data_IF_093570032421
#
_entry.id   IF_093570032421
#
_cell.length_a   1.000
_cell.length_b   1.000
_cell.length_c   1.000
_cell.angle_alpha   90.00
_cell.angle_beta   90.00
_cell.angle_gamma   90.00
#
_symmetry.space_group_name_H-M   'P 1'
#
loop_
_entity.id
_entity.type
_entity.pdbx_description
1 polymer ?
#
# COMPACT_ATOMS: atom_id res chain seq x y z
N UNK A 1 -7.96 4.97 -8.11
CA UNK A 1 -8.57 3.47 -8.68
C UNK A 1 -9.58 3.56 -8.87
N UNK A 2 -10.61 4.54 -9.25
CA UNK A 2 -11.71 4.66 -9.73
C UNK A 2 -11.71 4.43 -10.97
N UNK A 3 -10.55 5.31 -11.31
CA UNK A 3 -10.75 5.69 -12.62
C UNK A 3 -9.47 4.97 -13.11
N UNK A 4 -8.71 4.21 -12.81
CA UNK A 4 -7.70 3.07 -12.99
C UNK A 4 -8.40 1.76 -13.62
N UNK A 5 -9.68 1.56 -12.70
CA UNK A 5 -10.32 0.05 -12.60
C UNK A 5 -11.44 0.07 -12.69
N UNK A 6 -12.22 -0.77 -13.76
CA UNK A 6 -13.73 -1.03 -13.78
C UNK A 6 -14.45 -1.36 -12.57
N UNK A 7 -15.67 -1.22 -11.70
CA UNK A 7 -16.37 -1.62 -10.97
C UNK A 7 -17.28 -2.79 -11.67
N UNK A 8 -17.38 -3.90 -10.70
CA UNK A 8 -18.64 -4.65 -11.16
C UNK A 8 -19.94 -4.35 -10.55
N UNK A 9 -21.08 -4.91 -11.35
CA UNK A 9 -22.14 -4.87 -10.26
C UNK A 9 -22.44 -6.03 -9.11
N UNK A 10 -21.31 -6.52 -9.34
CA UNK A 10 -21.82 -7.99 -8.65
C UNK A 10 -19.95 -8.17 -7.48
N UNK A 11 -19.55 -9.13 -6.50
CA UNK A 11 -18.54 -9.06 -5.93
C UNK A 11 -17.79 -10.13 -6.86
N UNK A 12 -18.12 -11.03 -7.10
CA UNK A 12 -18.07 -12.69 -7.84
C UNK A 12 -17.64 -11.82 -9.01
N UNK A 13 -17.60 -10.35 -10.13
CA UNK A 13 -17.41 -10.60 -11.70
C UNK A 13 -16.55 -9.16 -11.29
N UNK A 14 -16.04 -8.99 -10.05
CA UNK A 14 -14.87 -8.22 -10.03
C UNK A 14 -13.47 -8.45 -10.75
N UNK A 15 -13.26 -7.92 -11.73
CA UNK A 15 -11.95 -7.66 -12.97
C UNK A 15 -10.64 -7.75 -11.73
N UNK A 16 -9.59 -7.75 -12.37
CA UNK A 16 -8.34 -7.26 -12.09
C UNK A 16 -7.99 -7.67 -10.73
N UNK A 17 -8.76 -8.42 -9.67
CA UNK A 17 -8.82 -8.43 -8.45
C UNK A 17 -7.74 -8.21 -8.25
N UNK A 18 -6.55 -9.56 -8.37
CA UNK A 18 -5.06 -8.97 -7.79
C UNK A 18 -4.36 -7.53 -7.82
N UNK A 19 -4.79 -7.33 -9.21
CA UNK A 19 -3.87 -5.93 -9.59
C UNK A 19 -4.61 -5.18 -8.33
N UNK A 20 -5.93 -4.98 -8.42
CA UNK A 20 -6.35 -4.01 -7.35
C UNK A 20 -5.79 -3.81 -5.95
N UNK A 21 -6.14 -5.13 -5.80
CA UNK A 21 -5.34 -5.40 -3.94
C UNK A 21 -3.93 -5.10 -4.50
N UNK A 22 -3.20 -5.44 -5.04
CA UNK A 22 -1.33 -5.47 -4.89
C UNK A 22 -1.49 -3.72 -5.02
N UNK A 23 -2.07 -3.16 -5.90
CA UNK A 23 -1.94 -1.83 -6.12
C UNK A 23 -2.06 -0.82 -5.02
N UNK A 24 -3.17 -1.14 -4.40
CA UNK A 24 -3.81 -0.41 -3.24
C UNK A 24 -2.64 -0.58 -1.94
N UNK A 25 -2.68 -2.02 -1.68
CA UNK A 25 -1.48 -2.27 -0.44
C UNK A 25 0.06 -2.23 -0.59
N UNK A 26 0.48 -2.18 -2.09
CA UNK A 26 1.67 -1.48 -2.44
C UNK A 26 2.07 -0.06 -1.89
N UNK A 27 0.90 0.36 -2.87
CA UNK A 27 1.30 1.78 -2.54
C UNK A 27 0.94 2.65 -0.80
N UNK A 28 -0.02 1.87 -0.35
CA UNK A 28 -0.23 2.04 1.12
C UNK A 28 1.24 1.71 1.76
N UNK A 29 2.19 0.18 1.26
CA UNK A 29 3.13 0.10 1.70
C UNK A 29 4.45 1.49 1.75
N UNK A 30 4.46 1.70 0.39
CA UNK A 30 5.11 2.97 -0.29
C UNK A 30 4.82 3.68 0.41
N UNK A 31 4.12 4.65 0.56
CA UNK A 31 4.01 5.76 1.70
C UNK A 31 3.91 5.81 3.04
N UNK A 32 3.36 4.68 3.97
CA UNK A 32 3.82 4.65 5.11
C UNK A 32 5.13 4.77 5.47
N UNK A 33 5.82 3.81 4.43
CA UNK A 33 7.28 3.45 4.59
C UNK A 33 8.07 4.69 4.39
N UNK A 34 7.98 5.37 3.35
CA UNK A 34 8.63 6.95 3.18
C UNK A 34 8.25 7.73 4.18
N UNK A 35 7.10 7.51 5.35
CA UNK A 35 7.22 8.39 6.10
C UNK A 35 7.90 7.84 7.34
N UNK A 36 7.32 7.18 7.16
CA UNK A 36 8.74 6.45 8.78
C UNK A 36 10.24 6.29 8.68
N UNK A 37 10.25 6.22 7.86
CA UNK A 37 11.73 6.57 6.97
C UNK A 37 11.89 8.28 7.59
N UNK A 38 11.41 8.99 6.85
CA UNK A 38 11.74 10.41 7.38
C UNK A 38 11.29 10.98 8.82
N UNK A 39 10.39 10.25 9.41
CA UNK A 39 10.13 10.17 10.99
C UNK A 39 11.29 9.96 11.52
N UNK A 40 12.00 8.67 11.44
CA UNK A 40 12.75 8.00 12.11
C UNK A 40 14.45 8.66 11.73
N UNK A 41 14.62 9.44 10.44
CA UNK A 41 15.76 10.62 10.07
C UNK A 41 15.15 11.81 11.13
N UNK A 42 14.34 12.27 11.38
CA UNK A 42 14.00 13.85 12.01
C UNK A 42 14.18 13.57 13.10
N UNK A 43 13.53 12.37 14.18
CA UNK A 43 14.11 11.98 15.44
C UNK A 43 15.59 11.82 15.66
N UNK A 44 15.74 11.06 14.65
CA UNK A 44 17.40 10.68 14.92
C UNK A 44 18.75 12.43 15.17
N UNK A 45 17.85 13.29 13.98
CA UNK A 45 18.46 14.42 13.80
C UNK A 45 18.93 15.37 14.90
N UNK A 46 17.35 15.32 15.58
CA UNK A 46 17.34 15.95 17.27
C UNK A 46 18.03 15.73 18.35
N UNK A 47 18.44 14.24 18.01
CA UNK A 47 19.42 13.61 19.00
C UNK A 47 21.09 13.82 19.03
N UNK A 48 21.05 13.57 17.56
CA UNK A 48 22.55 14.25 17.05
C UNK A 48 22.56 14.36 15.73
N UNK A 49 22.91 15.92 15.78
CA UNK A 49 23.07 16.73 14.95
C UNK A 49 23.94 16.38 13.82
N UNK A 50 24.16 15.46 12.97
CA UNK A 50 25.28 15.33 12.25
C UNK A 50 24.71 15.88 10.61
N UNK A 51 26.00 16.15 9.45
CA UNK A 51 25.66 16.92 8.93
C UNK A 51 25.09 15.89 7.24
N UNK A 52 24.75 14.80 7.73
CA UNK A 52 24.66 13.65 7.06
C UNK A 52 22.80 14.57 6.32
N UNK A 53 23.23 14.58 4.72
CA UNK A 53 21.92 15.05 3.92
C UNK A 53 21.22 13.87 3.38
N UNK A 54 20.14 12.81 3.60
CA UNK A 54 19.59 12.56 3.12
C UNK A 54 18.49 12.04 3.72
N UNK A 55 17.46 12.91 3.85
CA UNK A 55 16.36 12.57 4.41
C UNK A 55 15.96 11.85 3.00
N UNK A 56 15.35 11.86 1.91
CA UNK A 56 15.64 11.20 0.99
C UNK A 56 16.24 9.80 0.77
N UNK A 57 17.23 9.51 1.01
CA UNK A 57 17.48 8.44 1.18
C UNK A 57 16.84 7.87 2.72
N UNK A 58 16.77 7.87 3.67
CA UNK A 58 16.27 7.24 4.45
C UNK A 58 14.44 7.08 4.43
N UNK A 59 13.86 8.29 3.90
CA UNK A 59 12.64 7.98 3.42
C UNK A 59 12.30 7.04 2.11
N UNK A 60 13.51 6.93 1.00
CA UNK A 60 13.55 6.20 0.30
C UNK A 60 13.68 4.43 0.69
N UNK A 61 14.59 4.52 1.57
CA UNK A 61 14.69 3.29 2.07
C UNK A 61 13.60 2.36 3.21
N UNK A 62 12.85 3.65 3.63
CA UNK A 62 11.96 2.99 4.21
C UNK A 62 10.56 2.74 2.69
N UNK A 63 10.76 3.80 2.11
CA UNK A 63 9.48 3.21 1.44
C UNK A 63 9.73 1.39 0.50
N UNK A 64 11.45 1.54 0.25
CA UNK A 64 11.47 0.21 -0.28
C UNK A 64 10.85 -0.73 1.12
N UNK A 65 11.32 -0.79 2.20
CA UNK A 65 10.76 -1.87 3.35
C UNK A 65 9.52 -1.90 3.33
N UNK A 66 9.17 -0.83 3.52
CA UNK A 66 7.45 -0.61 3.77
C UNK A 66 6.90 -1.03 2.50
N UNK A 67 7.26 -0.89 1.16
CA UNK A 67 6.55 -1.68 0.34
C UNK A 67 6.85 -3.38 0.37
N UNK A 68 8.24 -3.90 0.53
CA UNK A 68 8.11 -5.62 0.71
C UNK A 68 7.84 -5.89 1.91
N UNK A 69 7.53 -5.09 2.59
CA UNK A 69 6.95 -5.76 4.05
C UNK A 69 5.51 -6.18 3.29
N UNK A 70 4.63 -5.07 2.96
CA UNK A 70 3.18 -4.76 2.86
C UNK A 70 2.99 -6.17 1.57
N UNK A 71 4.00 -6.46 0.28
CA UNK A 71 3.91 -7.22 -0.47
C UNK A 71 4.16 -8.87 0.32
N UNK A 72 5.07 -9.04 0.83
CA UNK A 72 4.88 -10.52 2.03
C UNK A 72 3.47 -10.85 2.69
N UNK A 73 3.09 -9.34 3.30
CA UNK A 73 2.21 -9.28 4.25
C UNK A 73 0.58 -9.73 3.10
N UNK A 74 0.49 -9.16 2.07
CA UNK A 74 -0.43 -9.64 1.08
C UNK A 74 -0.71 -10.73 0.70
N UNK A 75 0.75 -11.59 0.00
CA UNK A 75 1.06 -13.04 -0.30
C UNK A 75 0.56 -13.59 1.21
N UNK A 76 0.72 -13.69 2.20
CA UNK A 76 0.44 -14.23 3.22
C UNK A 76 -0.32 -14.22 3.73
N UNK A 77 -1.22 -12.85 3.61
CA UNK A 77 -2.56 -12.50 4.52
C UNK A 77 -3.75 -13.58 3.32
N UNK A 78 -3.48 -14.05 1.75
CA UNK A 78 -4.21 -14.27 0.73
C UNK A 78 -3.44 -15.72 0.37
N UNK A 79 -2.84 -16.34 1.24
CA UNK A 79 -2.55 -17.62 0.89
C UNK A 79 -3.65 -18.76 0.99
N UNK A 80 -3.50 -19.58 0.23
CA UNK A 80 -4.73 -20.47 0.55
C UNK A 80 -6.37 -19.53 0.79
N UNK A 81 -6.54 -18.53 -0.02
CA UNK A 81 -7.88 -17.58 -0.02
C UNK A 81 -8.65 -18.76 -1.50
N UNK A 82 -9.41 -18.82 -1.37
CA UNK A 82 -10.82 -18.82 -2.85
C UNK A 82 -10.36 -17.91 -3.76
N UNK A 83 -10.44 -17.57 -5.53
CA UNK A 83 -10.39 -16.02 -6.03
C UNK A 83 -12.03 -15.31 -5.36
N UNK A 84 -13.09 -16.25 -4.94
CA UNK A 84 -14.07 -15.14 -4.82
C UNK A 84 -13.65 -14.66 -3.46
N UNK A 85 -13.06 -14.85 -2.60
CA UNK A 85 -12.25 -14.04 -1.62
C UNK A 85 -11.66 -12.86 -1.83
N UNK A 86 -10.82 -12.78 -2.94
CA UNK A 86 -10.13 -12.13 -3.46
C UNK A 86 -10.95 -10.90 -4.28
N UNK A 87 -11.46 -11.54 -5.08
CA UNK A 87 -12.64 -10.77 -5.53
C UNK A 87 -13.68 -9.68 -5.06
N UNK A 88 -14.09 -10.42 -3.79
CA UNK A 88 -14.81 -10.02 -2.58
C UNK A 88 -14.27 -8.39 -2.11
N UNK A 89 -12.90 -8.49 -1.75
CA UNK A 89 -11.91 -8.27 -0.49
C UNK A 89 -11.91 -6.50 -2.03
N UNK A 90 -11.76 -7.02 -2.81
CA UNK A 90 -10.86 -5.79 -4.16
C UNK A 90 -12.22 -5.40 -4.68
N UNK A 91 -13.16 -6.21 -4.55
CA UNK A 91 -14.61 -5.70 -4.86
C UNK A 91 -14.97 -4.70 -3.50
N UNK A 92 -14.99 -4.55 -2.60
CA UNK A 92 -14.77 -3.87 -1.40
C UNK A 92 -14.36 -2.48 -0.83
N UNK A 93 -13.16 -2.98 -1.65
CA UNK A 93 -12.09 -1.63 -1.62
C UNK A 93 -12.32 -0.82 -2.53
N UNK A 94 -12.99 -0.98 -3.55
CA UNK A 94 -13.71 0.20 -5.30
C UNK A 94 -14.79 0.23 -4.77
N UNK A 95 -15.99 -0.06 -3.68
CA UNK A 95 -16.72 0.51 -3.37
C UNK A 95 -16.69 1.10 -1.82
N UNK A 96 -15.71 1.22 -1.14
CA UNK A 96 -15.17 1.92 0.20
C UNK A 96 -15.04 3.54 -0.46
N UNK A 97 -15.98 4.42 -0.14
CA UNK A 97 -15.28 6.17 -0.74
C UNK A 97 -14.26 6.17 -0.09
N UNK A 98 -13.81 5.90 1.41
CA UNK A 98 -12.64 6.34 1.97
C UNK A 98 -11.27 6.00 1.50
N UNK A 99 -11.62 4.94 1.10
CA UNK A 99 -9.85 4.18 0.04
C UNK A 99 -10.09 5.11 -1.19
N UNK A 100 -11.25 5.04 -1.79
CA UNK A 100 -11.00 5.62 -2.92
C UNK A 100 -10.85 6.70 -3.11
N UNK A 101 -11.56 7.93 -2.23
CA UNK A 101 -10.72 9.63 -2.22
C UNK A 101 -9.19 9.55 -1.91
N UNK A 102 -8.61 8.08 -1.23
CA UNK A 102 -7.19 8.25 -0.72
C UNK A 102 -6.24 7.73 -2.32
N UNK A 103 -7.12 6.75 -2.70
CA UNK A 103 -6.26 6.00 -3.62
C UNK A 103 -6.52 5.88 -5.56
N UNK A 104 -7.52 7.08 -5.73
CA UNK A 104 -7.99 7.82 -6.60
C UNK A 104 -6.46 8.93 -7.66
#
# INVERSE_FOLDING_TARGET
MSRLFPRAPYAEDQPYYHTILAFHVLSRGFVIGAGVGALAYSARRLIRPSPSLSLLRSSGNGALVGTGLLAVALAGRMRGREEIEWRDRSYRLLWNRGQVEVDD
#
